data_IF_299998874121
#
_entry.id   IF_299998874121
#
_cell.length_a   1.000
_cell.length_b   1.000
_cell.length_c   1.000
_cell.angle_alpha   90.00
_cell.angle_beta   90.00
_cell.angle_gamma   90.00
#
_symmetry.space_group_name_H-M   'P 1'
#
loop_
_entity.id
_entity.type
_entity.pdbx_description
1 polymer ?
#
# COMPACT_ATOMS: atom_id res chain seq x y z
N UNK A 1 -23.95 -13.27 28.38
CA UNK A 1 -23.41 -11.97 27.50
C UNK A 1 -23.14 -12.55 26.22
N UNK A 2 -23.89 -11.82 25.67
CA UNK A 2 -23.24 -11.95 23.75
C UNK A 2 -22.47 -11.48 23.66
N UNK A 3 -21.89 -12.03 23.06
CA UNK A 3 -20.39 -11.54 22.24
C UNK A 3 -20.38 -10.45 21.59
N UNK A 4 -19.59 -9.56 22.08
CA UNK A 4 -19.72 -8.46 21.24
C UNK A 4 -19.55 -8.21 19.88
N UNK A 5 -20.51 -7.76 19.04
CA UNK A 5 -20.11 -7.65 17.33
C UNK A 5 -18.70 -6.95 17.27
N UNK A 6 -18.63 -6.17 18.01
CA UNK A 6 -17.29 -5.47 18.10
C UNK A 6 -15.85 -5.95 18.02
N UNK A 7 -15.88 -7.00 19.21
CA UNK A 7 -14.89 -7.51 19.48
C UNK A 7 -14.81 -8.60 18.43
N UNK A 8 -15.67 -9.10 18.12
CA UNK A 8 -15.10 -10.09 16.66
C UNK A 8 -14.93 -9.79 15.27
N UNK A 9 -15.23 -8.37 15.48
CA UNK A 9 -15.01 -7.57 13.92
C UNK A 9 -13.39 -7.26 14.21
N UNK A 10 -13.36 -7.21 15.58
CA UNK A 10 -11.76 -6.38 15.59
C UNK A 10 -10.89 -7.86 16.00
N UNK A 11 -11.50 -9.34 15.96
CA UNK A 11 -10.57 -10.43 16.03
C UNK A 11 -10.07 -10.33 15.06
N UNK A 12 -11.01 -10.52 13.65
CA UNK A 12 -11.14 -10.94 12.13
C UNK A 12 -10.07 -9.97 11.33
N UNK A 13 -9.93 -8.79 11.86
CA UNK A 13 -9.13 -7.80 11.81
C UNK A 13 -7.84 -8.05 11.92
N UNK A 14 -7.58 -7.87 13.51
CA UNK A 14 -6.25 -8.35 13.08
C UNK A 14 -5.77 -9.35 12.80
N UNK A 15 -6.70 -10.76 12.83
CA UNK A 15 -5.70 -11.78 11.98
C UNK A 15 -5.21 -12.00 10.48
N UNK A 16 -6.54 -10.85 9.73
CA UNK A 16 -6.35 -10.57 8.19
C UNK A 16 -5.01 -9.85 8.40
N UNK A 17 -4.46 -9.12 8.88
CA UNK A 17 -3.46 -8.02 9.60
C UNK A 17 -2.57 -8.63 9.47
N UNK A 18 -2.41 -9.68 10.29
CA UNK A 18 -1.70 -11.58 10.56
C UNK A 18 -0.77 -11.77 9.35
N UNK A 19 -1.85 -12.40 8.77
CA UNK A 19 -2.11 -13.11 7.11
C UNK A 19 -1.58 -12.21 5.82
N UNK A 20 -1.71 -11.09 5.96
CA UNK A 20 -0.74 -10.29 4.95
C UNK A 20 0.42 -9.56 5.12
N UNK A 21 0.75 -9.87 6.02
CA UNK A 21 2.60 -10.15 5.96
C UNK A 21 3.05 -11.08 5.75
N UNK A 22 4.38 -10.56 4.81
CA UNK A 22 5.25 -11.37 3.98
C UNK A 22 6.83 -11.39 4.56
N UNK A 23 7.11 -12.88 5.16
CA UNK A 23 6.49 -13.93 5.16
C UNK A 23 5.42 -14.18 5.48
N UNK A 24 4.57 -14.88 5.46
CA UNK A 24 3.37 -14.78 6.16
C UNK A 24 3.45 -15.36 7.80
N UNK A 25 2.72 -14.57 8.68
CA UNK A 25 3.05 -15.08 10.10
C UNK A 25 2.40 -16.09 10.77
N UNK A 26 2.79 -17.14 11.01
CA UNK A 26 1.86 -17.57 12.22
C UNK A 26 1.27 -17.09 13.68
N UNK A 27 0.24 -17.82 13.39
CA UNK A 27 -0.12 -17.26 15.58
C UNK A 27 0.97 -17.82 16.39
N UNK A 28 1.62 -18.55 16.16
CA UNK A 28 2.56 -18.89 17.29
C UNK A 28 4.19 -18.14 17.09
N UNK A 29 4.54 -17.65 16.06
CA UNK A 29 5.61 -16.84 15.42
C UNK A 29 4.83 -15.28 16.01
N UNK A 30 4.07 -14.30 16.28
CA UNK A 30 3.49 -13.46 15.95
C UNK A 30 3.09 -13.51 17.45
N UNK A 31 3.01 -14.45 18.41
CA UNK A 31 2.75 -14.68 19.87
C UNK A 31 4.33 -14.17 20.66
N UNK A 32 5.24 -15.07 20.08
CA UNK A 32 6.26 -14.97 20.21
C UNK A 32 7.29 -13.76 19.83
N UNK A 33 7.04 -12.76 18.91
CA UNK A 33 7.33 -11.70 18.34
C UNK A 33 7.04 -10.80 19.63
N UNK A 34 5.58 -10.61 19.72
CA UNK A 34 5.11 -9.83 20.54
C UNK A 34 5.09 -9.82 21.77
N UNK A 35 5.59 -11.31 22.23
CA UNK A 35 5.67 -11.68 23.92
C UNK A 35 4.66 -11.58 24.34
N UNK A 36 3.39 -12.38 23.97
CA UNK A 36 1.82 -12.94 24.43
C UNK A 36 2.41 -14.73 24.12
N UNK A 37 1.51 -15.05 24.95
CA UNK A 37 0.92 -16.45 24.80
C UNK A 37 0.41 -17.10 23.54
N UNK A 38 0.15 -17.75 22.76
CA UNK A 38 0.03 -18.42 21.72
C UNK A 38 -1.90 -18.43 21.80
N UNK A 39 -2.17 -18.50 22.94
CA UNK A 39 -3.03 -18.87 23.47
C UNK A 39 -4.05 -17.95 23.73
N UNK A 40 -3.42 -16.25 23.75
CA UNK A 40 -4.04 -14.82 24.07
C UNK A 40 -4.13 -14.60 22.57
N UNK A 41 -3.15 -14.81 21.65
CA UNK A 41 -3.55 -14.40 20.28
C UNK A 41 -4.55 -15.13 19.67
N UNK A 42 -4.83 -16.04 19.91
CA UNK A 42 -6.13 -16.81 19.33
C UNK A 42 -7.22 -16.25 20.07
N UNK A 43 -7.04 -15.84 21.24
CA UNK A 43 -8.03 -15.51 21.93
C UNK A 43 -8.79 -14.16 21.55
N UNK A 44 -7.79 -13.64 21.00
CA UNK A 44 -7.86 -12.33 20.43
C UNK A 44 -8.30 -12.25 18.75
N UNK A 45 -7.62 -13.20 18.35
CA UNK A 45 -8.27 -13.26 16.82
C UNK A 45 -9.57 -14.04 16.40
N UNK A 46 -10.15 -14.67 17.53
CA UNK A 46 -11.32 -15.06 17.58
C UNK A 46 -12.37 -14.17 18.04
N UNK A 47 -11.54 -12.62 18.90
CA UNK A 47 -12.61 -11.88 19.66
C UNK A 47 -13.10 -12.55 20.86
N UNK A 48 -12.46 -13.45 21.37
CA UNK A 48 -13.15 -13.68 22.78
C UNK A 48 -11.99 -12.89 24.38
N UNK A 49 -12.62 -11.71 23.91
CA UNK A 49 -12.23 -10.82 25.02
C UNK A 49 -13.36 -9.75 25.41
N UNK A 50 -13.33 -9.65 26.74
CA UNK A 50 -14.76 -8.73 27.09
C UNK A 50 -14.62 -6.91 26.69
N UNK A 51 -13.23 -6.80 26.35
CA UNK A 51 -12.87 -5.25 26.65
C UNK A 51 -11.10 -5.18 26.04
N UNK A 52 -11.19 -4.81 25.35
CA UNK A 52 -9.59 -4.04 24.54
C UNK A 52 -9.13 -3.64 25.83
N UNK A 53 -7.68 -4.75 26.10
CA UNK A 53 -7.01 -4.61 27.41
C UNK A 53 -5.34 -4.63 26.81
N UNK A 54 -4.35 -4.34 27.73
CA UNK A 54 -2.95 -4.23 27.18
C UNK A 54 -2.42 -5.17 26.47
N UNK A 55 -3.08 -6.57 26.83
CA UNK A 55 -1.95 -7.36 25.40
C UNK A 55 -3.27 -7.17 24.24
N UNK A 56 -4.25 -6.64 24.17
CA UNK A 56 -5.19 -6.63 22.77
C UNK A 56 -4.05 -5.18 21.90
N UNK A 57 -3.89 -4.20 22.74
CA UNK A 57 -2.99 -3.07 22.11
C UNK A 57 -1.86 -3.66 21.77
N UNK A 58 -1.24 -4.23 23.04
CA UNK A 58 -0.21 -4.60 22.38
C UNK A 58 0.00 -5.65 20.83
N UNK A 59 -0.66 -6.37 20.64
CA UNK A 59 -0.59 -6.99 19.57
C UNK A 59 -1.66 -6.28 18.14
N UNK A 60 -2.42 -5.47 18.48
CA UNK A 60 -2.71 -4.12 17.33
C UNK A 60 -1.66 -3.45 16.86
N UNK A 61 -0.59 -2.51 18.07
CA UNK A 61 0.71 -2.20 17.49
C UNK A 61 1.59 -2.90 17.00
N UNK A 62 1.47 -4.14 17.46
CA UNK A 62 2.34 -5.01 16.44
C UNK A 62 2.44 -5.17 15.18
N UNK A 63 0.71 -5.25 14.60
CA UNK A 63 0.12 -5.70 13.72
C UNK A 63 0.92 -4.35 12.57
N UNK A 64 0.33 -3.15 13.59
CA UNK A 64 0.52 -1.87 12.57
C UNK A 64 -0.76 -0.89 12.40
N UNK A 65 -1.96 -1.47 13.46
CA UNK A 65 -2.58 -0.92 13.80
C UNK A 65 -2.42 0.59 14.95
N UNK A 66 -3.09 2.09 14.77
CA UNK A 66 -2.67 3.09 15.28
C UNK A 66 -3.08 3.26 16.98
N UNK A 67 -2.61 4.24 17.47
CA UNK A 67 -3.28 4.09 19.24
C UNK A 67 -4.86 4.29 19.40
N UNK A 68 -5.55 3.83 19.78
CA UNK A 68 -6.95 3.60 19.90
C UNK A 68 -8.07 3.29 18.70
N UNK A 69 -7.11 3.06 17.60
CA UNK A 69 -7.92 2.53 16.63
C UNK A 69 -8.45 0.98 16.95
N UNK A 70 -8.01 0.08 18.02
CA UNK A 70 -8.84 -1.27 18.13
C UNK A 70 -9.96 -1.04 19.29
N UNK A 71 -9.81 -0.27 20.14
CA UNK A 71 -10.79 0.07 20.90
C UNK A 71 -12.35 1.10 20.31
N UNK A 72 -11.84 1.89 19.25
CA UNK A 72 -12.42 2.11 18.22
C UNK A 72 -13.47 1.39 17.76
N UNK A 73 -12.76 0.15 16.79
CA UNK A 73 -13.49 -1.01 15.66
C UNK A 73 -14.62 -2.11 17.04
N UNK A 74 -13.61 -2.50 18.34
CA UNK A 74 -14.44 -3.00 19.30
C UNK A 74 -15.50 -2.28 20.10
N UNK A 75 -15.32 -0.77 19.83
CA UNK A 75 -16.49 0.21 20.43
C UNK A 75 -17.80 0.03 19.35
N UNK A 76 -17.64 -0.71 17.87
CA UNK A 76 -18.37 -0.64 16.91
C UNK A 76 -19.22 0.68 16.30
N UNK A 77 -18.03 1.81 16.58
CA UNK A 77 -17.96 2.71 16.13
C UNK A 77 -17.71 2.84 14.43
N UNK A 78 -18.98 3.55 13.44
CA UNK A 78 -18.32 3.10 12.24
C UNK A 78 -16.82 3.89 12.11
N UNK A 79 -16.12 3.48 11.29
CA UNK A 79 -14.98 3.40 11.06
C UNK A 79 -14.40 5.05 10.49
N UNK A 80 -13.74 5.81 11.74
CA UNK A 80 -14.14 7.22 11.58
C UNK A 80 -13.60 7.68 10.56
N UNK A 81 -13.97 8.36 8.99
CA UNK A 81 -13.69 8.53 7.90
C UNK A 81 -12.04 9.76 8.09
N UNK A 82 -11.21 10.10 9.48
CA UNK A 82 -10.19 10.48 9.54
C UNK A 82 -9.46 9.88 10.77
N UNK A 83 -9.03 8.76 9.69
CA UNK A 83 -7.57 8.57 9.56
C UNK A 83 -6.84 7.96 8.14
N UNK A 84 -8.02 7.57 7.10
CA UNK A 84 -7.36 7.28 5.86
C UNK A 84 -6.38 8.15 5.59
N UNK A 85 -5.01 8.06 5.78
CA UNK A 85 -3.46 8.31 5.18
C UNK A 85 -4.44 8.71 3.86
N UNK A 86 -4.01 9.99 3.51
CA UNK A 86 -4.91 10.82 2.37
C UNK A 86 -5.05 10.11 1.32
N UNK A 87 -6.30 9.56 0.87
CA UNK A 87 -6.37 8.76 -0.47
C UNK A 87 -5.31 8.64 -1.32
N UNK A 88 -4.27 7.49 -1.25
CA UNK A 88 -3.46 7.44 -2.09
C UNK A 88 -4.20 7.06 -2.86
N UNK A 89 -4.87 7.63 -3.85
CA UNK A 89 -5.48 7.93 -5.58
C UNK A 89 -4.88 6.20 -5.93
N UNK A 90 -5.57 5.25 -5.43
CA UNK A 90 -5.08 3.91 -6.11
C UNK A 90 -5.11 4.20 -7.36
N UNK A 91 -4.02 4.31 -7.94
CA UNK A 91 -3.92 4.76 -9.36
C UNK A 91 -4.81 4.17 -9.98
N UNK A 92 -5.31 3.24 -9.78
CA UNK A 92 -6.07 1.78 -10.31
C UNK A 92 -5.62 0.94 -11.45
N UNK A 93 -4.32 1.28 -10.52
CA UNK A 93 -3.06 0.47 -11.80
C UNK A 93 -3.04 -0.93 -10.94
N UNK A 94 -2.61 -2.00 -12.18
CA UNK A 94 -2.63 -3.24 -11.47
C UNK A 94 -1.49 -3.58 -10.45
N UNK A 95 -1.61 -4.25 -9.10
CA UNK A 95 -1.22 -4.78 -8.52
C UNK A 95 0.30 -4.76 -8.44
N UNK A 96 0.65 -5.42 -9.31
CA UNK A 96 2.58 -4.96 -9.72
C UNK A 96 2.95 -3.82 -9.74
N UNK A 97 2.16 -3.03 -10.56
CA UNK A 97 2.51 -1.66 -10.98
C UNK A 97 2.93 -0.88 -9.84
N UNK A 98 1.75 -0.99 -8.82
CA UNK A 98 1.74 -0.28 -7.42
C UNK A 98 3.08 -0.72 -6.69
N UNK A 99 3.03 -2.15 -6.88
CA UNK A 99 4.15 -2.75 -6.12
C UNK A 99 5.71 -2.51 -6.51
N UNK A 100 5.66 -2.20 -7.54
CA UNK A 100 7.10 -1.71 -8.28
C UNK A 100 7.41 -0.55 -8.14
N UNK A 101 6.17 0.91 -8.05
CA UNK A 101 6.07 1.99 -8.47
C UNK A 101 6.98 2.12 -6.46
N UNK A 102 6.11 1.39 -5.23
CA UNK A 102 6.70 1.46 -4.23
C UNK A 102 7.95 1.27 -3.52
N UNK A 103 8.45 -0.17 -4.34
CA UNK A 103 9.43 -0.50 -4.65
C UNK A 103 10.84 0.15 -4.84
N UNK A 104 10.50 0.94 -6.00
CA UNK A 104 12.11 1.15 -6.79
C UNK A 104 11.82 3.14 -5.90
N UNK A 105 12.53 3.96 -6.37
CA UNK A 105 12.79 5.57 -6.16
C UNK A 105 12.44 5.85 -6.96
N UNK A 106 11.85 6.48 -7.71
CA UNK A 106 11.25 7.74 -9.11
C UNK A 106 12.25 8.56 -9.51
N UNK A 107 13.04 8.55 -10.35
CA UNK A 107 14.51 8.80 -10.75
C UNK A 107 13.57 10.01 -11.92
N UNK A 108 13.14 9.76 -12.56
CA UNK A 108 12.39 10.59 -13.40
C UNK A 108 10.62 10.23 -13.92
N UNK A 109 9.94 11.00 -13.88
CA UNK A 109 8.22 11.15 -14.43
C UNK A 109 7.69 11.68 -15.85
N UNK A 110 7.43 11.11 -16.62
CA UNK A 110 6.67 12.44 -17.91
C UNK A 110 5.56 12.33 -18.44
N UNK A 111 4.81 12.82 -18.56
CA UNK A 111 3.63 12.57 -19.13
C UNK A 111 3.29 13.05 -20.56
N UNK A 112 2.72 12.26 -21.62
CA UNK A 112 3.17 12.67 -23.09
C UNK A 112 1.20 12.40 -23.58
N UNK A 113 1.10 13.57 -23.77
CA UNK A 113 -0.11 13.69 -24.70
C UNK A 113 -0.30 12.65 -25.80
N UNK A 114 -1.62 11.67 -26.28
CA UNK A 114 -1.45 11.05 -27.51
C UNK A 114 -1.96 11.70 -28.71
N UNK A 115 -3.18 13.06 -28.75
CA UNK A 115 -3.25 13.64 -29.65
C UNK A 115 -3.39 15.44 -28.53
N UNK A 116 -3.85 16.47 -29.24
CA UNK A 116 -4.59 17.76 -29.02
C UNK A 116 -5.46 17.81 -27.80
N UNK A 117 -6.03 17.26 -27.96
CA UNK A 117 -7.54 16.87 -27.10
C UNK A 117 -7.20 16.16 -25.45
N UNK A 118 -8.10 16.62 -24.20
CA UNK A 118 -7.94 16.32 -23.66
C UNK A 118 -8.56 14.64 -23.18
N UNK A 119 -9.35 14.51 -23.93
CA UNK A 119 -10.24 13.36 -24.25
C UNK A 119 -8.58 11.86 -25.24
N UNK A 120 -7.80 13.01 -26.01
CA UNK A 120 -7.05 11.60 -26.45
C UNK A 120 -6.20 10.37 -25.80
N UNK A 121 -6.02 10.69 -24.70
CA UNK A 121 -5.34 10.14 -23.73
C UNK A 121 -4.24 10.12 -23.67
N UNK A 122 -3.48 9.95 -22.34
CA UNK A 122 -2.12 10.37 -22.16
C UNK A 122 -1.27 9.16 -21.82
N UNK A 123 0.28 8.73 -21.95
CA UNK A 123 1.02 7.66 -21.93
C UNK A 123 1.91 8.40 -20.80
N UNK A 124 1.47 7.87 -19.77
CA UNK A 124 2.52 8.07 -18.31
C UNK A 124 4.18 7.05 -18.28
N UNK A 125 4.67 7.61 -18.31
CA UNK A 125 6.34 7.01 -18.45
C UNK A 125 6.90 7.86 -16.78
N UNK A 126 7.30 6.35 -16.20
CA UNK A 126 8.02 6.62 -14.52
C UNK A 126 9.08 5.62 -14.95
N UNK A 127 10.76 6.49 -14.68
CA UNK A 127 11.74 5.95 -14.45
C UNK A 127 11.82 5.50 -13.29
N UNK A 128 12.38 4.49 -13.07
CA UNK A 128 12.52 3.85 -11.31
C UNK A 128 14.14 3.30 -11.74
N UNK A 129 14.38 3.43 -10.20
CA UNK A 129 16.05 3.02 -9.87
C UNK A 129 15.44 2.09 -8.38
N UNK A 130 16.35 1.17 -8.28
CA UNK A 130 17.05 0.86 -6.87
C UNK A 130 17.12 1.72 -5.73
N UNK A 131 15.99 1.32 -4.63
CA UNK A 131 16.22 2.33 -3.42
C UNK A 131 17.73 2.57 -3.07
N UNK A 132 18.82 1.61 -3.25
CA UNK A 132 20.14 1.77 -2.73
C UNK A 132 20.66 1.55 -3.88
N UNK A 133 20.52 2.11 -5.17
CA UNK A 133 21.19 2.44 -6.09
C UNK A 133 22.49 3.68 -6.15
N UNK A 134 23.60 3.29 -6.06
CA UNK A 134 24.97 4.64 -6.21
C UNK A 134 24.30 5.48 -7.46
N UNK A 135 25.03 6.26 -7.08
CA UNK A 135 25.00 7.71 -8.33
C UNK A 135 25.46 7.48 -9.82
N UNK A 136 26.61 6.35 -9.90
CA UNK A 136 27.00 5.72 -11.00
C UNK A 136 25.87 4.72 -11.22
N UNK A 137 25.20 4.04 -10.77
CA UNK A 137 24.46 2.87 -11.01
C UNK A 137 23.25 3.95 -11.70
N UNK A 138 22.48 5.24 -11.32
CA UNK A 138 21.81 6.29 -11.66
C UNK A 138 21.88 6.57 -12.93
N UNK A 139 23.30 6.99 -13.19
CA UNK A 139 23.69 7.67 -14.57
C UNK A 139 23.51 6.72 -15.58
N UNK A 140 24.21 5.02 -15.25
CA UNK A 140 23.82 3.88 -16.20
C UNK A 140 22.43 4.24 -16.83
N UNK A 141 21.41 3.68 -15.27
CA UNK A 141 20.20 3.91 -16.07
C UNK A 141 19.58 4.71 -16.72
N UNK A 142 19.86 5.70 -16.72
CA UNK A 142 19.32 7.19 -17.25
C UNK A 142 20.36 7.47 -18.55
N UNK A 143 21.45 6.55 -18.84
CA UNK A 143 22.13 6.66 -20.46
C UNK A 143 21.48 5.52 -21.17
N UNK A 144 20.95 4.71 -20.28
CA UNK A 144 19.84 3.32 -21.22
C UNK A 144 18.29 4.00 -21.52
N UNK A 145 17.84 4.64 -20.53
CA UNK A 145 16.85 5.73 -21.20
C UNK A 145 16.74 6.57 -21.88
N UNK A 146 18.54 7.28 -22.60
CA UNK A 146 18.20 8.22 -23.38
C UNK A 146 17.79 8.52 -24.47
N UNK A 147 17.97 6.66 -25.14
CA UNK A 147 17.57 6.03 -26.38
C UNK A 147 15.97 6.11 -26.78
N UNK A 148 15.23 5.72 -25.68
CA UNK A 148 14.20 4.94 -25.68
C UNK A 148 13.41 6.49 -25.79
N UNK A 149 14.19 7.11 -24.68
CA UNK A 149 13.05 8.76 -24.03
C UNK A 149 12.65 9.21 -25.59
N UNK A 150 13.81 9.77 -26.87
CA UNK A 150 14.00 10.42 -27.51
C UNK A 150 12.75 9.74 -28.48
N UNK A 151 12.34 8.17 -28.57
CA UNK A 151 11.08 7.60 -29.49
C UNK A 151 10.34 7.54 -28.83
N UNK A 152 9.99 8.04 -27.72
CA UNK A 152 8.67 8.16 -26.93
C UNK A 152 8.25 9.97 -27.26
N UNK A 153 9.34 10.67 -26.94
CA UNK A 153 8.53 11.85 -27.26
C UNK A 153 8.64 12.00 -29.10
N UNK A 154 8.69 11.46 -29.84
CA UNK A 154 8.34 11.47 -31.34
C UNK A 154 6.91 11.06 -31.20
N UNK A 155 6.31 10.01 -30.86
CA UNK A 155 5.04 10.30 -30.37
C UNK A 155 4.23 11.13 -29.93
N UNK A 156 4.57 12.11 -29.70
CA UNK A 156 4.08 13.82 -29.14
C UNK A 156 3.81 14.75 -30.29
N UNK A 157 4.97 14.41 -30.91
CA UNK A 157 5.10 15.14 -32.39
C UNK A 157 4.57 15.14 -33.93
N UNK A 158 4.18 14.04 -33.45
CA UNK A 158 3.40 12.95 -35.19
C UNK A 158 1.91 13.59 -34.98
N UNK A 159 1.44 13.27 -34.38
CA UNK A 159 0.00 14.35 -33.64
C UNK A 159 -0.38 15.21 -34.02
N UNK A 160 0.17 16.13 -34.76
CA UNK A 160 0.08 17.70 -35.20
C UNK A 160 0.43 17.81 -36.35
N UNK A 161 0.49 16.48 -37.10
CA UNK A 161 0.55 16.97 -38.73
C UNK A 161 -0.73 16.56 -39.53
N UNK A 162 -1.57 15.54 -38.55
CA UNK A 162 -3.04 15.66 -39.42
C UNK A 162 -4.28 16.27 -39.96
N UNK A 163 -3.93 17.58 -38.68
CA UNK A 163 -4.86 18.35 -38.88
C UNK A 163 -5.17 20.11 -39.88
N UNK A 164 -4.58 19.35 -40.75
CA UNK A 164 -4.27 20.39 -41.73
C UNK A 164 -4.45 19.40 -43.24
N UNK A 165 -5.53 19.27 -44.04
CA UNK A 165 -6.13 18.53 -45.65
C UNK A 165 -7.66 19.18 -45.21
#
# INVERSE_FOLDING_TARGET
MPMDEGTKRLGVQLQLAREARRPRLAQPEAAQQVGLGRTTVQNIESGRFAKVNASVRRYARFLGFEDGEAERIAAGEPESEETAPPEHDHLQLPPAVEYELRAGKTLEAGVIPLGPDETDGHVIVILQGRKDATPEELARIAERYRKPRRMLQGLAGESDEVADS
#
